data_IF_962186126895
#
_entry.id   IF_962186126895
#
_cell.length_a   1.000
_cell.length_b   1.000
_cell.length_c   1.000
_cell.angle_alpha   90.00
_cell.angle_beta   90.00
_cell.angle_gamma   90.00
#
_symmetry.space_group_name_H-M   'P 1'
#
loop_
_entity.id
_entity.type
_entity.pdbx_description
1 polymer ?
#
# COMPACT_ATOMS: atom_id res chain seq x y z
N UNK A 1 -34.71 -4.95 -3.03
CA UNK A 1 -34.12 -4.15 -1.88
C UNK A 1 -32.60 -4.29 -2.77
N UNK A 2 -32.16 -3.41 -3.20
CA UNK A 2 -30.41 -4.39 -3.48
C UNK A 2 -29.64 -3.79 -2.27
N UNK A 3 -29.36 -4.53 -1.49
CA UNK A 3 -28.66 -4.05 -0.46
C UNK A 3 -27.17 -3.31 -0.87
N UNK A 4 -26.40 -2.21 -0.55
CA UNK A 4 -25.20 -1.98 -0.69
C UNK A 4 -23.93 -3.11 -0.03
N UNK A 5 -23.01 -3.19 -0.62
CA UNK A 5 -22.20 -4.00 -0.42
C UNK A 5 -20.99 -3.07 0.46
N UNK A 6 -20.34 -2.78 1.26
CA UNK A 6 -19.45 -2.11 1.57
C UNK A 6 -17.72 -2.76 1.98
N UNK A 7 -16.93 -2.22 1.73
CA UNK A 7 -15.34 -2.78 1.96
C UNK A 7 -14.95 -1.58 2.87
N UNK A 8 -14.69 -1.88 3.84
CA UNK A 8 -13.89 -1.23 5.13
C UNK A 8 -14.61 -0.06 6.04
N UNK A 9 -15.93 -0.25 5.63
CA UNK A 9 -17.18 0.33 7.11
C UNK A 9 -18.00 -0.60 7.11
N UNK A 10 -18.59 -0.57 8.64
CA UNK A 10 -19.50 -1.36 9.14
C UNK A 10 -21.33 -0.74 9.03
N UNK A 11 -22.02 -1.57 9.04
CA UNK A 11 -23.19 -0.95 9.17
C UNK A 11 -23.36 0.55 10.15
N UNK A 12 -23.20 0.77 10.94
CA UNK A 12 -22.88 1.61 12.14
C UNK A 12 -21.94 2.69 11.60
N UNK A 13 -22.66 4.24 12.30
CA UNK A 13 -22.17 5.01 11.58
C UNK A 13 -20.51 5.08 12.82
N UNK A 14 -19.40 5.35 12.03
CA UNK A 14 -18.49 5.78 13.07
C UNK A 14 -17.30 4.19 13.05
N UNK A 15 -17.92 2.89 12.65
CA UNK A 15 -17.01 1.92 12.34
C UNK A 15 -16.24 1.88 10.93
N UNK A 16 -15.43 2.75 10.37
CA UNK A 16 -14.66 2.81 9.58
C UNK A 16 -13.04 2.16 9.61
N UNK A 17 -12.39 0.97 8.57
CA UNK A 17 -11.58 0.29 9.05
C UNK A 17 -10.26 1.56 8.53
N UNK A 18 -9.56 1.58 9.26
CA UNK A 18 -8.48 2.30 9.78
C UNK A 18 -7.26 1.25 9.47
N UNK A 19 -7.21 1.28 7.63
CA UNK A 19 -6.14 0.06 7.63
C UNK A 19 -5.62 0.52 6.54
N UNK A 20 -4.44 0.16 5.70
CA UNK A 20 -4.61 -0.01 3.97
C UNK A 20 -5.23 -1.15 3.76
N UNK A 21 -5.89 -1.09 2.01
CA UNK A 21 -6.05 -2.02 1.20
C UNK A 21 -4.98 -2.24 -0.07
N UNK A 22 -5.31 -3.30 -0.50
CA UNK A 22 -4.61 -3.55 -1.56
C UNK A 22 -5.56 -5.48 -2.08
N UNK A 23 -5.19 -5.35 -3.37
CA UNK A 23 -5.71 -6.88 -3.67
C UNK A 23 -7.16 -7.54 -3.49
N UNK A 24 -8.11 -6.59 -3.25
CA UNK A 24 -9.19 -7.15 -2.75
C UNK A 24 -9.96 -8.47 -3.86
N UNK A 25 -10.22 -9.13 -3.62
CA UNK A 25 -10.83 -10.41 -4.36
C UNK A 25 -12.06 -10.97 -3.75
N UNK A 26 -12.91 -10.79 -4.63
CA UNK A 26 -14.05 -11.68 -4.14
C UNK A 26 -14.94 -12.45 -4.95
N UNK A 27 -14.94 -13.76 -5.16
CA UNK A 27 -15.42 -14.84 -5.86
C UNK A 27 -16.45 -15.31 -5.82
N UNK A 28 -17.31 -15.05 -6.83
CA UNK A 28 -18.88 -15.86 -6.95
C UNK A 28 -18.57 -17.08 -7.25
N UNK A 29 -19.12 -17.77 -6.38
CA UNK A 29 -20.05 -19.10 -7.07
C UNK A 29 -18.97 -20.33 -6.91
N UNK A 30 -17.81 -19.97 -6.03
CA UNK A 30 -16.53 -20.97 -5.57
C UNK A 30 -16.46 -20.42 -4.71
N UNK A 31 -15.55 -21.65 -4.19
CA UNK A 31 -14.48 -22.04 -2.83
C UNK A 31 -13.31 -22.06 -3.15
N UNK A 32 -12.65 -21.13 -3.25
CA UNK A 32 -11.20 -21.46 -3.96
C UNK A 32 -10.56 -21.39 -2.14
N UNK A 33 -8.83 -22.41 -2.39
CA UNK A 33 -7.99 -22.53 -1.57
C UNK A 33 -6.95 -21.17 -1.67
N UNK A 34 -6.00 -20.70 -0.50
CA UNK A 34 -5.42 -19.59 -0.52
C UNK A 34 -4.13 -19.52 -1.94
N UNK A 35 -3.73 -21.05 -2.03
CA UNK A 35 -2.41 -20.86 -3.02
C UNK A 35 -3.49 -20.57 -5.12
N UNK A 36 -4.43 -20.24 -4.69
CA UNK A 36 -5.03 -19.65 -6.28
C UNK A 36 -4.53 -17.84 -6.27
N UNK A 37 -4.08 -16.96 -4.84
CA UNK A 37 -3.96 -15.91 -4.21
C UNK A 37 -2.53 -15.46 -3.96
N UNK A 38 -1.90 -16.81 -3.85
CA UNK A 38 -0.58 -16.95 -3.58
C UNK A 38 0.11 -17.83 -3.41
N UNK A 39 1.60 -18.28 -2.91
CA UNK A 39 2.07 -19.23 -2.63
C UNK A 39 3.53 -19.12 -1.70
N UNK A 40 4.05 -20.19 -1.55
CA UNK A 40 5.34 -19.39 -0.24
C UNK A 40 6.54 -19.66 -1.23
N UNK A 41 7.45 -18.95 -0.56
CA UNK A 41 8.16 -18.91 -1.70
C UNK A 41 9.57 -19.66 -0.93
N UNK A 42 10.30 -20.61 -2.07
CA UNK A 42 10.84 -22.12 -1.57
C UNK A 42 12.24 -21.38 -0.43
N UNK A 43 12.71 -20.20 -1.21
CA UNK A 43 13.60 -19.78 -0.47
C UNK A 43 14.34 -18.85 0.76
N UNK A 44 12.72 -18.08 1.18
CA UNK A 44 12.83 -17.34 2.28
C UNK A 44 11.35 -17.78 3.51
N UNK A 45 10.55 -18.84 2.46
CA UNK A 45 9.56 -19.59 3.46
C UNK A 45 8.30 -18.63 3.50
N UNK A 46 8.59 -17.13 2.81
CA UNK A 46 7.63 -16.26 3.06
C UNK A 46 6.41 -16.45 2.20
N UNK A 47 4.90 -16.32 2.34
CA UNK A 47 3.85 -16.30 1.46
C UNK A 47 3.83 -14.82 0.72
N UNK A 48 3.71 -15.30 -0.31
CA UNK A 48 3.97 -14.12 -1.84
C UNK A 48 2.31 -13.80 -2.41
N UNK A 49 1.65 -13.21 -2.57
CA UNK A 49 0.78 -12.85 -3.29
C UNK A 49 1.03 -12.99 -4.63
N UNK A 50 0.05 -13.29 -5.55
CA UNK A 50 0.04 -13.40 -6.65
C UNK A 50 -1.30 -13.05 -7.03
N UNK A 51 -1.18 -12.71 -8.80
CA UNK A 51 -3.00 -12.15 -9.13
C UNK A 51 -3.73 -13.64 -9.46
N UNK A 52 -4.38 -13.60 -9.19
CA UNK A 52 -5.70 -14.65 -8.97
C UNK A 52 -6.03 -14.44 -10.80
N UNK A 53 -6.11 -15.58 -11.64
CA UNK A 53 -5.96 -15.89 -13.26
C UNK A 53 -7.59 -16.28 -13.76
N UNK A 54 -8.28 -16.74 -12.41
CA UNK A 54 -10.09 -17.52 -12.51
C UNK A 54 -10.40 -16.48 -13.16
N UNK A 55 -11.86 -17.60 -12.91
CA UNK A 55 -13.09 -16.54 -13.51
C UNK A 55 -13.58 -16.08 -12.13
N UNK A 56 -14.02 -14.92 -12.30
CA UNK A 56 -14.65 -14.04 -10.83
C UNK A 56 -16.86 -14.21 -10.69
N UNK A 57 -17.12 -15.10 -11.52
CA UNK A 57 -18.36 -15.18 -11.65
C UNK A 57 -18.96 -13.69 -11.76
N UNK A 58 -20.60 -13.79 -11.85
CA UNK A 58 -21.12 -12.77 -12.53
C UNK A 58 -21.16 -11.68 -11.18
N UNK A 59 -21.14 -11.72 -9.69
CA UNK A 59 -20.88 -10.50 -9.21
C UNK A 59 -19.71 -10.63 -8.48
N UNK A 60 -18.76 -11.40 -9.02
CA UNK A 60 -17.24 -11.36 -8.61
C UNK A 60 -16.75 -9.61 -8.62
N UNK A 61 -15.58 -9.51 -8.26
CA UNK A 61 -14.90 -8.47 -8.58
C UNK A 61 -13.27 -8.42 -7.82
N UNK A 62 -12.35 -7.31 -8.29
CA UNK A 62 -11.23 -7.62 -8.29
C UNK A 62 -10.92 -5.37 -8.06
N UNK A 63 -10.46 -5.62 -6.92
CA UNK A 63 -10.18 -3.97 -6.86
C UNK A 63 -8.93 -4.04 -6.58
N UNK A 64 -8.02 -3.72 -7.58
CA UNK A 64 -6.75 -3.29 -7.48
C UNK A 64 -6.12 -2.06 -6.63
N UNK A 65 -7.14 -1.46 -6.19
CA UNK A 65 -6.47 0.30 -6.02
C UNK A 65 -5.21 1.01 -7.01
N UNK A 66 -4.97 0.36 -7.94
CA UNK A 66 -3.72 1.01 -8.94
C UNK A 66 -3.89 2.32 -9.31
N UNK A 67 -5.44 2.57 -10.34
CA UNK A 67 -5.90 3.73 -11.00
C UNK A 67 -5.55 4.51 -9.69
N UNK A 68 -4.59 5.61 -9.25
CA UNK A 68 -4.54 6.56 -8.64
C UNK A 68 -4.80 8.08 -9.37
N UNK A 69 -5.36 8.32 -10.15
CA UNK A 69 -5.93 9.51 -11.29
C UNK A 69 -6.84 10.48 -10.70
N UNK A 70 -7.61 9.44 -10.17
CA UNK A 70 -8.62 10.20 -9.00
C UNK A 70 -9.57 9.41 -8.02
N UNK A 71 -10.07 9.77 -7.17
CA UNK A 71 -10.85 9.38 -5.84
C UNK A 71 -11.46 8.10 -6.67
N UNK A 72 -12.00 8.69 -7.81
CA UNK A 72 -13.17 7.98 -8.00
C UNK A 72 -12.79 6.72 -8.63
N UNK A 73 -11.51 6.21 -9.52
CA UNK A 73 -11.19 5.54 -9.85
C UNK A 73 -9.99 4.27 -9.08
N UNK A 74 -9.67 5.03 -7.85
CA UNK A 74 -9.61 4.00 -6.85
C UNK A 74 -10.41 2.60 -6.51
N UNK A 75 -11.53 2.77 -6.52
CA UNK A 75 -12.48 1.73 -6.60
C UNK A 75 -13.07 0.74 -7.47
N UNK A 76 -12.08 0.96 -9.07
CA UNK A 76 -12.61 0.36 -9.68
C UNK A 76 -12.63 -1.30 -10.16
N UNK A 77 -13.22 -1.83 -10.51
CA UNK A 77 -13.07 -3.56 -10.85
C UNK A 77 -12.78 -3.80 -12.08
N UNK A 78 -11.39 -4.61 -12.00
CA UNK A 78 -10.60 -4.89 -13.14
C UNK A 78 -10.75 -6.81 -12.89
N UNK A 79 -11.48 -7.25 -12.42
CA UNK A 79 -11.84 -8.59 -12.90
C UNK A 79 -12.30 -8.82 -14.06
N UNK A 80 -13.10 -7.69 -15.52
CA UNK A 80 -13.73 -7.43 -16.32
C UNK A 80 -15.81 -7.62 -16.42
N UNK A 81 -15.90 -7.36 -14.57
CA UNK A 81 -17.23 -7.59 -14.26
C UNK A 81 -18.01 -5.98 -14.04
N UNK A 82 -17.25 -5.13 -14.37
CA UNK A 82 -17.43 -3.68 -13.92
C UNK A 82 -18.25 -3.26 -12.54
N UNK A 83 -18.18 -4.38 -11.77
CA UNK A 83 -18.70 -4.23 -10.23
C UNK A 83 -18.36 -3.63 -9.78
N UNK A 84 -17.83 -2.01 -10.00
CA UNK A 84 -16.93 -0.58 -9.61
C UNK A 84 -17.88 -0.56 -8.36
N UNK A 85 -16.68 0.16 -7.10
CA UNK A 85 -16.94 0.29 -5.87
C UNK A 85 -16.81 2.32 -5.94
N UNK A 86 -17.76 2.74 -5.70
CA UNK A 86 -17.59 3.86 -5.12
C UNK A 86 -16.60 4.49 -3.90
N UNK A 87 -15.24 5.30 -3.92
CA UNK A 87 -14.58 5.45 -2.80
C UNK A 87 -15.09 6.84 -1.99
N UNK A 88 -15.14 6.54 -0.52
CA UNK A 88 -15.29 7.35 0.19
C UNK A 88 -14.03 7.10 1.47
N UNK A 89 -13.70 8.79 1.58
CA UNK A 89 -12.83 9.15 2.32
C UNK A 89 -11.59 8.50 2.70
N UNK A 90 -10.97 8.13 1.07
CA UNK A 90 -10.02 8.08 0.53
C UNK A 90 -9.55 9.07 -0.13
N UNK A 91 -7.70 9.06 -0.43
CA UNK A 91 -7.35 10.39 -1.25
C UNK A 91 -6.12 10.15 -1.80
N UNK A 92 -6.27 10.45 -3.37
CA UNK A 92 -5.10 10.60 -4.11
C UNK A 92 -3.90 11.70 -3.83
N UNK A 93 -3.97 12.09 -2.99
CA UNK A 93 -3.29 13.47 -2.95
C UNK A 93 -1.87 13.24 -2.24
N UNK A 94 -0.90 12.95 -2.75
CA UNK A 94 0.64 12.49 -2.09
C UNK A 94 0.37 13.06 -0.87
N UNK A 95 1.43 12.39 0.59
CA UNK A 95 1.50 13.23 1.37
C UNK A 95 0.03 13.27 2.49
N UNK A 96 -1.10 12.54 2.35
CA UNK A 96 -2.07 12.32 3.27
C UNK A 96 -1.69 11.61 4.02
N UNK A 97 -2.71 10.98 4.97
CA UNK A 97 -2.32 9.84 5.46
C UNK A 97 -3.54 8.25 4.91
N UNK A 98 -4.54 9.36 4.32
CA UNK A 98 -5.02 8.61 3.11
C UNK A 98 -5.00 8.26 1.90
N UNK A 99 -3.31 8.40 1.60
CA UNK A 99 -3.01 8.85 0.29
C UNK A 99 -2.95 7.50 -0.18
N UNK A 100 -3.33 7.22 -1.52
CA UNK A 100 -3.26 6.01 -2.42
C UNK A 100 -1.59 5.86 -2.25
N UNK A 101 -1.27 4.11 -1.94
CA UNK A 101 0.02 4.23 -2.13
C UNK A 101 1.13 3.34 -3.28
N UNK A 102 2.16 3.33 -3.54
CA UNK A 102 2.61 2.61 -5.08
C UNK A 102 2.84 1.34 -4.54
N UNK A 103 3.67 1.36 -3.10
CA UNK A 103 3.92 -0.02 -2.69
C UNK A 103 2.57 -0.62 -2.03
N UNK A 104 2.65 -1.95 -2.65
CA UNK A 104 1.53 -3.07 -2.95
C UNK A 104 2.57 -4.76 -2.52
N UNK A 105 1.34 -5.40 -2.66
CA UNK A 105 1.84 -6.66 -2.05
C UNK A 105 2.49 -7.53 -3.33
N UNK A 106 1.90 -7.28 -4.72
CA UNK A 106 2.28 -7.40 -5.78
C UNK A 106 3.61 -6.42 -6.39
N UNK A 107 3.61 -5.19 -5.80
CA UNK A 107 4.10 -4.57 -6.60
C UNK A 107 5.30 -4.45 -5.24
N UNK A 108 6.21 -4.70 -4.44
CA UNK A 108 6.31 -3.99 -3.27
C UNK A 108 8.31 -3.66 -2.85
N UNK A 109 8.44 -3.06 -2.58
CA UNK A 109 9.60 -2.36 -2.52
C UNK A 109 10.30 -1.51 -1.26
N UNK A 110 11.18 -1.65 -0.38
CA UNK A 110 12.00 -0.76 0.48
C UNK A 110 11.17 0.08 0.97
N UNK A 111 10.44 0.97 1.70
CA UNK A 111 9.88 2.31 2.45
C UNK A 111 10.79 2.08 3.61
N UNK A 112 10.37 3.38 4.29
CA UNK A 112 10.83 3.93 6.08
C UNK A 112 9.64 3.14 6.78
N UNK A 113 10.65 2.26 7.50
CA UNK A 113 9.83 1.71 8.70
C UNK A 113 9.69 2.59 9.93
N UNK A 114 8.09 2.61 10.12
CA UNK A 114 7.62 3.94 11.22
C UNK A 114 8.23 3.22 12.82
N UNK A 115 8.34 1.65 13.06
CA UNK A 115 8.68 0.90 14.16
C UNK A 115 9.92 0.84 14.24
N UNK A 116 10.88 1.46 13.34
CA UNK A 116 12.37 1.30 13.65
C UNK A 116 13.00 2.49 12.92
N UNK A 117 12.33 3.59 13.66
CA UNK A 117 13.19 5.20 13.81
C UNK A 117 13.41 6.14 14.92
N UNK A 118 14.05 7.05 15.04
CA UNK A 118 14.15 7.84 16.12
C UNK A 118 12.96 8.19 16.13
N UNK A 119 12.83 8.96 17.86
CA UNK A 119 11.77 9.95 17.82
C UNK A 119 11.90 11.41 17.22
N UNK A 120 10.49 11.51 16.87
CA UNK A 120 10.54 13.11 16.54
C UNK A 120 10.26 13.37 15.01
N UNK A 121 11.05 12.60 13.81
CA UNK A 121 10.92 12.83 12.45
C UNK A 121 9.13 12.20 12.40
N UNK A 122 8.62 13.55 11.46
CA UNK A 122 7.62 12.61 10.87
C UNK A 122 7.52 11.53 9.63
N UNK A 123 6.79 10.81 9.31
CA UNK A 123 7.02 9.84 8.03
C UNK A 123 5.50 10.03 6.96
N UNK A 124 5.99 10.57 6.00
CA UNK A 124 4.76 10.44 4.90
C UNK A 124 5.06 9.96 3.63
N UNK A 125 4.01 10.37 2.97
CA UNK A 125 3.93 9.67 1.08
C UNK A 125 3.91 8.28 1.42
N UNK A 126 3.04 7.41 2.01
CA UNK A 126 3.60 5.97 1.90
C UNK A 126 5.02 5.81 2.66
N UNK A 127 4.98 6.22 3.62
CA UNK A 127 6.45 5.77 4.40
C UNK A 127 7.75 6.43 3.16
N UNK A 128 7.60 7.09 2.07
CA UNK A 128 8.62 7.08 1.69
C UNK A 128 9.07 8.41 1.77
N UNK A 129 8.20 9.60 2.21
CA UNK A 129 9.21 10.77 2.86
C UNK A 129 9.63 10.97 4.32
N UNK A 130 10.79 11.33 4.50
CA UNK A 130 11.23 12.10 5.95
C UNK A 130 11.65 13.03 6.14
N UNK A 131 10.84 13.80 7.25
CA UNK A 131 10.53 14.94 7.33
C UNK A 131 10.86 15.16 8.79
N UNK A 132 11.97 16.07 9.32
CA UNK A 132 12.64 16.38 10.81
C UNK A 132 12.90 18.19 11.07
N UNK A 133 12.22 18.47 11.51
CA UNK A 133 12.30 19.99 11.53
C UNK A 133 12.93 20.73 12.78
N UNK A 134 14.41 19.47 13.23
CA UNK A 134 14.57 20.50 14.24
C UNK A 134 16.37 20.04 14.03
N UNK A 135 17.18 20.99 14.05
CA UNK A 135 18.80 20.76 14.43
C UNK A 135 18.54 20.82 15.62
N UNK A 136 19.81 20.41 16.47
CA UNK A 136 21.07 19.64 16.10
C UNK A 136 21.30 17.98 16.32
N UNK A 137 20.03 17.31 16.52
CA UNK A 137 20.59 15.59 16.84
C UNK A 137 20.02 15.05 15.07
N UNK A 138 21.37 14.25 14.97
CA UNK A 138 21.34 13.56 14.05
C UNK A 138 19.59 12.21 14.28
N UNK A 139 18.94 11.67 13.27
CA UNK A 139 17.73 11.19 13.39
C UNK A 139 18.02 10.11 12.27
N UNK A 140 17.14 9.18 12.39
CA UNK A 140 17.36 7.76 11.67
C UNK A 140 16.30 7.19 11.28
N UNK A 141 16.14 6.25 10.61
CA UNK A 141 15.55 5.98 10.02
C UNK A 141 15.51 4.87 9.15
N UNK A 142 15.27 3.39 9.55
CA UNK A 142 15.48 2.14 8.74
C UNK A 142 15.08 2.27 7.33
N UNK A 143 15.30 1.14 6.66
CA UNK A 143 14.40 0.30 5.24
C UNK A 143 13.38 -0.70 6.18
N UNK A 144 12.44 -0.64 5.82
CA UNK A 144 11.63 -1.97 5.98
C UNK A 144 12.44 -3.04 5.11
N UNK A 145 13.02 -3.42 4.19
CA UNK A 145 14.02 -4.39 3.63
C UNK A 145 15.13 -4.33 3.84
N UNK A 146 15.99 -5.44 4.57
CA UNK A 146 17.33 -5.91 4.48
C UNK A 146 17.96 -5.92 3.32
N UNK A 147 19.55 -4.91 2.89
CA UNK A 147 19.97 -5.66 1.88
C UNK A 147 20.51 -6.93 2.26
N UNK A 148 20.15 -7.59 1.08
CA UNK A 148 21.30 -8.86 1.01
C UNK A 148 22.52 -8.97 1.55
N UNK A 149 23.49 -10.20 2.16
CA UNK A 149 24.84 -9.85 2.25
C UNK A 149 25.36 -10.14 0.75
N UNK A 150 25.10 -9.72 0.10
CA UNK A 150 25.92 -10.10 -1.48
C UNK A 150 25.00 -9.69 -2.11
N UNK A 151 25.58 -8.80 -3.63
CA UNK A 151 24.79 -8.73 -4.86
C UNK A 151 25.36 -6.90 -4.91
N UNK A 152 24.76 -6.45 -6.02
CA UNK A 152 25.10 -5.19 -6.22
C UNK A 152 23.37 -4.43 -6.08
N UNK A 153 23.54 -3.53 -5.18
CA UNK A 153 22.20 -2.73 -5.40
C UNK A 153 22.08 -1.27 -4.93
N UNK A 154 21.11 -0.80 -6.00
CA UNK A 154 20.65 0.50 -6.35
C UNK A 154 19.75 1.49 -5.55
N UNK A 155 19.90 2.30 -5.00
CA UNK A 155 18.60 3.13 -4.14
C UNK A 155 18.77 4.58 -4.77
N UNK A 156 17.92 5.50 -4.59
CA UNK A 156 18.05 6.96 -4.82
C UNK A 156 16.98 7.43 -3.52
N UNK A 157 17.90 8.84 -3.28
CA UNK A 157 17.36 9.81 -2.28
C UNK A 157 17.25 10.81 -3.18
N UNK A 158 16.17 11.78 -2.86
CA UNK A 158 15.94 13.17 -3.19
C UNK A 158 15.80 14.07 -1.66
N UNK A 159 16.67 15.06 -1.91
CA UNK A 159 16.73 15.76 -0.84
C UNK A 159 15.86 17.52 -1.50
N UNK A 160 14.55 17.31 -0.64
CA UNK A 160 13.95 18.63 -1.09
C UNK A 160 14.04 19.79 0.08
N UNK A 161 15.12 19.94 0.72
CA UNK A 161 15.44 21.25 1.49
C UNK A 161 16.17 22.23 0.88
N UNK A 162 14.77 23.21 0.36
CA UNK A 162 15.59 24.61 0.17
C UNK A 162 16.66 25.19 0.81
N UNK A 163 16.82 24.69 1.80
CA UNK A 163 18.04 25.30 3.00
C UNK A 163 19.46 25.16 2.29
N UNK A 164 20.33 26.30 3.04
CA UNK A 164 21.75 26.22 2.55
C UNK A 164 22.42 25.50 3.36
N UNK A 165 22.12 24.20 4.03
CA UNK A 165 23.04 23.36 4.81
C UNK A 165 22.34 21.51 4.13
N UNK A 166 22.95 21.31 3.15
CA UNK A 166 23.05 19.83 3.15
C UNK A 166 22.97 18.85 3.77
N UNK A 167 22.55 18.03 4.48
CA UNK A 167 22.42 17.49 5.42
C UNK A 167 23.61 16.29 4.95
N UNK A 168 24.44 15.78 5.58
CA UNK A 168 25.34 14.93 5.77
C UNK A 168 24.98 13.57 5.67
N UNK A 169 24.81 12.69 4.47
CA UNK A 169 24.36 11.18 4.96
C UNK A 169 25.81 10.31 4.77
N UNK A 170 25.64 9.26 5.79
CA UNK A 170 26.17 8.37 5.86
C UNK A 170 26.52 7.58 5.72
#
# INVERSE_FOLDING_TARGET
SSAENYIGEGTNEGSQLDAYLAEVNFIDGQQLDPSYFGFTDSQTGMWMPKRYEGTYGNNGFHLEFKDNSSTSTLGKDTSGNENDFSSSGMSVALGTADASMIDTPTNNFPTLNPSNRSSGPTLSFANLYFFYNYKPASKTCRATFRLPKSGKYYWEWENNEASSNPGRWQ
#
